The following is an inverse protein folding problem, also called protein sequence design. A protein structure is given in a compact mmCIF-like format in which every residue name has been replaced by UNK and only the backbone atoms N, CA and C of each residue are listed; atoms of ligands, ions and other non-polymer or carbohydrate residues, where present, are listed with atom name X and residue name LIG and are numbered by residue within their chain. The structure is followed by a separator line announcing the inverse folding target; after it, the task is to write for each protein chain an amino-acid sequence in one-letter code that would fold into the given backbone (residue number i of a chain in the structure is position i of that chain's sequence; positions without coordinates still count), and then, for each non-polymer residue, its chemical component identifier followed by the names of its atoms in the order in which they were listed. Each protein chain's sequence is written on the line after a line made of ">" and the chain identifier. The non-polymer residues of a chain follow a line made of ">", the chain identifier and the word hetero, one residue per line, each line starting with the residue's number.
data_IF_080509651214
#
_entry.id   IF_080509651214
#
_cell.length_a   1.000
_cell.length_b   1.000
_cell.length_c   1.000
_cell.angle_alpha   90.00
_cell.angle_beta   90.00
_cell.angle_gamma   90.00
#
_symmetry.space_group_name_H-M   'P 1'
#
loop_
_entity.id
_entity.type
_entity.pdbx_description
1 polymer ?
#
# COMPACT_ATOMS: atom_id res chain seq x y z
N UNK A 1 12.02 -5.36 10.89
CA UNK A 1 10.81 -4.55 11.43
C UNK A 1 10.00 -4.56 10.01
N UNK A 2 8.57 -5.11 10.28
CA UNK A 2 7.87 -4.56 9.17
C UNK A 2 7.06 -3.35 9.22
N UNK A 3 6.74 -2.68 8.33
CA UNK A 3 5.77 -1.70 8.02
C UNK A 3 4.94 -1.76 7.27
N UNK A 4 3.21 -1.43 8.07
CA UNK A 4 1.97 -2.39 7.27
C UNK A 4 1.14 -0.78 7.10
N UNK A 5 0.19 -0.73 6.07
CA UNK A 5 -0.71 0.20 5.89
C UNK A 5 -1.96 -0.63 6.45
N UNK A 6 -2.74 0.71 7.57
CA UNK A 6 -4.01 -0.05 7.83
C UNK A 6 -4.99 1.39 7.17
N UNK A 7 -5.97 1.11 6.69
CA UNK A 7 -7.29 1.70 6.10
C UNK A 7 -7.72 2.35 7.39
N UNK A 8 -8.10 3.62 7.30
CA UNK A 8 -9.10 4.44 8.87
C UNK A 8 -10.33 4.11 8.82
N UNK A 9 -10.88 4.16 7.74
CA UNK A 9 -12.77 4.53 7.46
C UNK A 9 -12.97 3.31 6.23
N UNK A 10 -12.84 3.68 4.93
CA UNK A 10 -12.83 2.83 3.84
C UNK A 10 -12.07 2.20 3.15
N UNK A 11 -12.33 1.16 2.68
CA UNK A 11 -11.25 0.57 2.00
C UNK A 11 -11.18 0.51 0.24
N UNK A 12 -10.44 0.39 -0.28
CA UNK A 12 -10.30 1.04 -1.75
C UNK A 12 -10.88 0.06 -2.09
N UNK A 13 -11.54 0.30 -3.52
CA UNK A 13 -12.21 -0.75 -4.59
C UNK A 13 -11.31 -1.56 -5.00
N UNK A 14 -11.35 -2.84 -5.57
CA UNK A 14 -10.63 -3.56 -5.93
C UNK A 14 -10.02 -2.74 -7.78
N UNK A 15 -11.03 -2.19 -8.05
CA UNK A 15 -11.29 -1.62 -9.69
C UNK A 15 -10.25 -0.26 -9.80
N UNK A 16 -9.98 0.63 -8.27
CA UNK A 16 -9.13 2.20 -7.93
C UNK A 16 -7.96 1.19 -7.85
N UNK A 17 -7.66 0.14 -7.13
CA UNK A 17 -6.37 -0.06 -6.44
C UNK A 17 -5.60 -0.86 -7.81
N UNK A 18 -6.13 -1.65 -8.97
CA UNK A 18 -5.64 -2.32 -10.04
C UNK A 18 -5.22 -0.90 -11.03
N UNK A 19 -6.27 0.06 -11.00
CA UNK A 19 -5.72 2.06 -11.71
C UNK A 19 -4.63 2.38 -11.07
N UNK A 20 -4.72 2.08 -9.72
CA UNK A 20 -3.16 2.77 -9.29
C UNK A 20 -2.28 1.51 -9.11
N UNK A 21 -2.33 1.03 -9.39
CA UNK A 21 -0.97 -0.48 -10.12
C UNK A 21 -0.26 -0.10 -11.25
N UNK A 22 -1.54 0.16 -12.51
CA UNK A 22 -1.65 0.03 -13.50
C UNK A 22 -0.67 1.21 -13.64
N UNK A 23 -0.84 2.52 -12.54
CA UNK A 23 -0.23 3.80 -13.37
C UNK A 23 1.43 4.32 -12.36
N UNK A 24 1.16 2.94 -11.07
CA UNK A 24 2.54 3.23 -9.69
C UNK A 24 3.28 1.87 -10.06
N UNK A 25 2.77 1.08 -10.66
CA UNK A 25 3.57 -0.64 -10.21
C UNK A 25 5.02 -0.87 -10.66
N UNK A 26 5.42 0.42 -11.48
CA UNK A 26 6.61 0.53 -12.05
C UNK A 26 7.82 1.72 -11.59
N UNK A 27 7.42 2.67 -11.01
CA UNK A 27 7.38 3.77 -10.32
C UNK A 27 9.16 3.35 -9.41
N UNK A 28 8.94 1.94 -8.84
CA UNK A 28 9.69 1.92 -7.89
C UNK A 28 10.12 0.64 -7.82
N UNK A 29 11.51 -0.33 -8.08
CA UNK A 29 11.01 -1.56 -8.23
C UNK A 29 10.98 -2.59 -6.84
N UNK A 30 9.95 -3.56 -6.74
CA UNK A 30 9.06 -4.25 -6.20
C UNK A 30 7.93 -3.37 -5.32
N UNK A 31 7.67 -2.49 -6.08
CA UNK A 31 6.00 -1.67 -5.41
C UNK A 31 4.72 -2.32 -6.20
N UNK A 32 5.21 -3.17 -7.70
CA UNK A 32 3.99 -3.95 -7.99
C UNK A 32 3.31 -5.10 -7.10
N UNK A 33 4.25 -5.90 -6.89
CA UNK A 33 4.03 -6.92 -5.96
C UNK A 33 2.87 -6.49 -4.35
N UNK A 34 3.46 -5.26 -3.73
CA UNK A 34 2.71 -4.66 -2.77
C UNK A 34 1.49 -3.85 -3.22
N UNK A 35 0.89 -3.99 -4.30
CA UNK A 35 -0.49 -3.38 -4.48
C UNK A 35 -0.92 -4.65 -4.77
N UNK A 36 -0.50 -5.72 -5.28
CA UNK A 36 -0.94 -7.11 -5.79
C UNK A 36 -1.40 -7.26 -4.36
N UNK A 37 -0.98 -7.27 -3.32
CA UNK A 37 -0.81 -7.87 -1.91
C UNK A 37 -1.68 -6.64 -1.41
N UNK A 38 -1.99 -5.88 -1.63
CA UNK A 38 -3.48 -4.38 -1.11
C UNK A 38 -4.46 -4.83 -1.95
N UNK A 39 -4.70 -5.55 -3.02
CA UNK A 39 -5.85 -5.96 -3.82
C UNK A 39 -6.25 -7.40 -3.46
N UNK A 40 -5.49 -8.08 -2.79
CA UNK A 40 -5.97 -9.34 -2.14
C UNK A 40 -5.56 -10.03 -0.73
N UNK A 41 -4.98 -8.74 -0.08
CA UNK A 41 -5.40 -8.97 1.19
C UNK A 41 -5.78 -7.15 2.28
N UNK A 42 -6.01 -6.20 1.38
CA UNK A 42 -6.73 -5.65 1.75
C UNK A 42 -5.53 -4.62 3.05
N UNK A 43 -4.38 -5.07 2.51
CA UNK A 43 -3.27 -4.79 2.99
C UNK A 43 -1.87 -5.02 2.42
N UNK A 44 -0.69 -4.15 2.70
CA UNK A 44 0.50 -5.13 2.60
C UNK A 44 1.30 -4.11 3.80
N UNK A 45 2.65 -5.13 3.18
CA UNK A 45 3.80 -5.09 4.24
C UNK A 45 4.93 -5.08 3.43
N UNK A 46 6.14 -4.16 3.72
CA UNK A 46 7.32 -4.38 3.83
C UNK A 46 8.52 -4.19 4.74
N UNK A 47 9.86 -4.56 4.81
CA UNK A 47 10.68 -4.19 5.13
C UNK A 47 11.27 -2.97 4.88
N UNK A 48 11.00 -2.23 3.96
CA UNK A 48 11.46 -0.84 3.43
C UNK A 48 10.73 -0.16 3.53
N UNK A 49 10.62 0.60 4.34
CA UNK A 49 9.95 1.97 4.91
C UNK A 49 9.46 2.88 3.37
N UNK A 50 10.13 2.42 2.88
CA UNK A 50 10.40 4.24 1.47
C UNK A 50 8.94 3.74 0.48
N UNK A 51 8.98 1.83 0.70
CA UNK A 51 7.60 1.44 -0.31
C UNK A 51 6.29 1.50 -0.17
N UNK A 52 6.38 1.03 1.68
CA UNK A 52 5.31 1.44 2.38
C UNK A 52 4.79 3.16 2.16
N UNK A 53 5.73 3.97 2.46
CA UNK A 53 5.29 5.38 2.21
C UNK A 53 4.86 5.54 0.43
N UNK A 54 5.28 5.46 -0.36
CA UNK A 54 4.91 5.70 -1.70
C UNK A 54 3.55 5.19 -2.11
N UNK A 55 2.97 3.36 -1.32
CA UNK A 55 1.64 3.55 -1.23
C UNK A 55 1.16 4.15 -0.28
N UNK A 56 1.15 4.52 0.65
CA UNK A 56 0.42 5.35 1.26
C UNK A 56 0.31 6.71 0.62
N UNK A 57 1.23 7.72 -0.35
CA UNK A 57 1.16 8.48 -1.34
C UNK A 57 0.30 8.47 -2.12
N UNK A 58 0.47 7.34 -2.83
CA UNK A 58 -0.63 7.06 -4.26
C UNK A 58 -2.16 6.63 -3.79
N UNK A 59 -2.51 6.48 -2.67
CA UNK A 59 -3.67 5.67 -2.18
C UNK A 59 -4.21 7.65 -1.40
N UNK A 60 -3.00 8.41 -1.28
CA UNK A 60 -3.59 10.02 -0.29
C UNK A 60 -4.15 10.24 -1.40
N UNK A 61 -3.59 10.49 -2.48
CA UNK A 61 -4.06 11.22 -4.00
C UNK A 61 -5.23 11.00 -3.76
N UNK A 62 -5.96 9.62 -4.15
CA UNK A 62 -7.39 9.19 -4.13
C UNK A 62 -8.14 9.31 -2.91
N UNK A 63 -7.88 10.62 -2.20
CA UNK A 63 -8.61 10.83 -0.58
C UNK A 63 -9.01 9.81 -0.07
N UNK A 64 -7.29 8.83 0.33
CA UNK A 64 -7.73 7.50 1.12
C UNK A 64 -7.19 8.06 2.43
N UNK A 65 -7.80 7.97 3.53
CA UNK A 65 -7.31 8.40 5.10
C UNK A 65 -6.67 6.68 5.44
N UNK A 66 -4.89 7.02 6.13
CA UNK A 66 -4.68 5.81 5.97
C UNK A 66 -3.45 5.46 7.22
N UNK A 67 -3.29 4.61 8.25
CA UNK A 67 -2.30 4.93 9.36
C UNK A 67 -0.97 3.64 9.25
N UNK A 68 0.17 4.54 9.01
CA UNK A 68 1.19 3.52 8.91
C UNK A 68 1.70 3.18 10.18
N UNK A 69 2.11 1.71 10.33
CA UNK A 69 2.35 1.15 11.54
C UNK A 69 3.61 0.23 11.68
N UNK A 70 4.18 0.22 12.55
CA UNK A 70 6.09 -0.76 12.74
C UNK A 70 5.14 -1.97 13.35
N UNK A 71 5.73 -2.93 12.88
CA UNK A 71 5.45 -4.34 13.27
C UNK A 71 6.79 -5.23 13.44
N UNK A 72 7.31 -5.22 15.29
CA UNK A 72 8.12 -6.27 15.86
C UNK A 72 8.10 -7.25 15.23
N UNK A 73 8.77 -8.37 14.40
CA UNK A 73 8.70 -9.48 13.97
C UNK A 73 9.07 -10.32 15.12
N UNK A 74 8.77 -10.86 16.06
CA UNK A 74 8.64 -12.06 17.00
C UNK A 74 9.45 -13.34 16.69
#
# INVERSE_FOLDING_TARGET
>A
MKYRILFKDEKPSEDLLIRIKEKHGKDIEGIEELYDDLIANKTCESLDASKIYYIAYSLSLENYELIIVRVLLY
#
